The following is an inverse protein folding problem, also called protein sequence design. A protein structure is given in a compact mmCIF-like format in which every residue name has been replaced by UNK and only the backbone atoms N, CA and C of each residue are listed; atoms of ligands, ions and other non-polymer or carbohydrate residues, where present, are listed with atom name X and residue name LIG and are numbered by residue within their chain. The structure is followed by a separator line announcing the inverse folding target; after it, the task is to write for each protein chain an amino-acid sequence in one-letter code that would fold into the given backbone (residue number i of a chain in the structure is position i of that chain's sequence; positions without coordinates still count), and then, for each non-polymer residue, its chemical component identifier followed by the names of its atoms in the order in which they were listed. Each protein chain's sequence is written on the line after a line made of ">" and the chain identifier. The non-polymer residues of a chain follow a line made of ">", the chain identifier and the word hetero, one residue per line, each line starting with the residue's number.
data_IF_046997893967
#
_entry.id   IF_046997893967
#
_cell.length_a   1.000
_cell.length_b   1.000
_cell.length_c   1.000
_cell.angle_alpha   90.00
_cell.angle_beta   90.00
_cell.angle_gamma   90.00
#
_symmetry.space_group_name_H-M   'P 1'
#
loop_
_entity.id
_entity.type
_entity.pdbx_description
1 polymer ?
#
# COMPACT_ATOMS: atom_id res chain seq x y z
N UNK A 1 -28.46 -44.03 27.71
CA UNK A 1 -26.79 -43.35 27.53
C UNK A 1 -26.99 -42.06 26.52
N UNK A 2 -27.43 -40.84 26.49
CA UNK A 2 -27.33 -39.90 27.90
C UNK A 2 -26.01 -39.02 27.01
N UNK A 3 -26.12 -38.21 26.64
CA UNK A 3 -24.99 -37.09 26.09
C UNK A 3 -26.18 -35.83 26.22
N UNK A 4 -25.60 -35.38 27.53
CA UNK A 4 -26.54 -33.97 28.45
C UNK A 4 -26.23 -32.54 27.30
N UNK A 5 -26.78 -31.93 26.93
CA UNK A 5 -27.05 -30.27 27.34
C UNK A 5 -25.81 -29.08 27.00
N UNK A 6 -25.75 -28.29 26.02
CA UNK A 6 -26.76 -26.74 26.25
C UNK A 6 -26.76 -26.30 24.58
N UNK A 7 -28.29 -26.01 25.57
CA UNK A 7 -28.84 -24.71 24.96
C UNK A 7 -28.44 -22.96 25.54
N UNK A 8 -27.84 -22.90 24.95
CA UNK A 8 -27.56 -21.29 25.52
C UNK A 8 -28.28 -20.25 24.44
N UNK A 9 -29.74 -19.38 24.61
CA UNK A 9 -29.64 -18.58 23.35
C UNK A 9 -30.09 -17.26 23.96
N UNK A 10 -29.93 -16.08 23.24
CA UNK A 10 -29.81 -14.89 22.90
C UNK A 10 -28.33 -14.00 23.57
N UNK A 11 -27.96 -13.61 22.35
CA UNK A 11 -27.87 -11.85 22.65
C UNK A 11 -27.93 -11.24 21.08
N UNK A 12 -29.14 -10.54 20.54
CA UNK A 12 -28.95 -9.45 19.10
C UNK A 12 -28.15 -8.23 19.81
N UNK A 13 -26.79 -8.34 19.56
CA UNK A 13 -25.93 -7.47 20.17
C UNK A 13 -26.05 -6.74 18.66
N UNK A 14 -26.70 -5.57 18.75
CA UNK A 14 -26.51 -4.31 17.22
C UNK A 14 -25.11 -3.74 17.61
N UNK A 15 -24.25 -4.31 17.51
CA UNK A 15 -22.95 -3.55 17.50
C UNK A 15 -22.90 -2.76 16.26
N UNK A 16 -22.61 -1.11 16.54
CA UNK A 16 -22.32 0.06 15.49
C UNK A 16 -21.13 0.00 14.35
N UNK A 17 -21.02 -0.65 13.57
CA UNK A 17 -20.17 -0.93 12.57
C UNK A 17 -18.62 0.15 12.65
N UNK A 18 -18.47 0.05 14.31
CA UNK A 18 -17.16 0.56 13.74
C UNK A 18 -16.10 -0.24 13.31
N UNK A 19 -15.52 0.01 12.15
CA UNK A 19 -14.58 -0.51 11.80
C UNK A 19 -13.63 -2.39 12.09
N UNK A 20 -13.60 -3.21 11.85
CA UNK A 20 -13.37 -4.36 12.46
C UNK A 20 -12.21 -4.01 12.71
N UNK A 21 -11.74 -5.19 14.21
CA UNK A 21 -9.89 -5.44 14.38
C UNK A 21 -9.40 -6.61 13.19
N UNK A 22 -10.07 -7.13 12.49
CA UNK A 22 -9.69 -7.94 11.85
C UNK A 22 -9.89 -7.91 9.77
N UNK A 23 -10.05 -6.64 9.84
CA UNK A 23 -9.90 -5.53 8.48
C UNK A 23 -8.46 -4.96 8.32
N UNK A 24 -7.79 -5.35 7.59
CA UNK A 24 -6.44 -4.53 7.16
C UNK A 24 -6.62 -3.26 6.77
N UNK A 25 -5.65 -2.20 7.57
CA UNK A 25 -6.20 -1.08 7.23
C UNK A 25 -5.74 -0.06 6.05
N UNK A 26 -5.99 0.41 5.23
CA UNK A 26 -6.00 0.90 3.97
C UNK A 26 -4.63 2.40 4.67
N UNK A 27 -3.20 1.88 3.54
CA UNK A 27 -2.54 3.36 4.07
C UNK A 27 -2.07 3.72 2.80
N UNK A 28 -2.20 4.98 2.19
CA UNK A 28 -1.75 6.03 1.24
C UNK A 28 -0.61 6.46 1.29
N UNK A 29 0.83 5.80 0.70
CA UNK A 29 1.61 6.85 0.38
C UNK A 29 1.57 7.21 -1.18
N UNK A 30 2.20 8.75 -0.79
CA UNK A 30 2.09 9.56 -1.47
C UNK A 30 3.59 10.53 -1.67
N UNK A 31 3.70 9.76 -3.26
CA UNK A 31 5.23 10.32 -3.57
C UNK A 31 5.05 11.68 -4.00
N UNK A 32 6.15 12.42 -3.54
CA UNK A 32 5.92 13.84 -4.05
C UNK A 32 7.19 13.89 -4.88
N UNK A 33 7.18 14.19 -6.47
CA UNK A 33 9.07 14.36 -6.65
C UNK A 33 8.79 13.14 -8.13
N UNK A 34 7.96 12.05 -8.02
CA UNK A 34 7.99 10.81 -8.38
C UNK A 34 8.41 9.65 -7.51
N UNK A 35 7.82 8.50 -8.22
CA UNK A 35 8.42 7.30 -7.70
C UNK A 35 8.98 6.01 -8.79
N UNK A 36 10.26 5.43 -8.13
CA UNK A 36 10.47 4.29 -9.45
C UNK A 36 9.63 3.18 -9.36
N UNK A 37 9.64 2.17 -10.25
CA UNK A 37 8.87 0.72 -10.31
C UNK A 37 9.84 -0.13 -8.82
N UNK A 38 11.18 0.26 -9.07
CA UNK A 38 11.40 -0.39 -7.83
C UNK A 38 10.67 -0.10 -5.95
N UNK A 39 10.66 0.89 -6.07
CA UNK A 39 9.93 1.52 -4.84
C UNK A 39 8.95 0.89 -4.84
N UNK A 40 7.95 0.87 -6.44
CA UNK A 40 6.28 -0.06 -6.17
C UNK A 40 6.33 -0.92 -5.78
N UNK A 41 7.39 -1.69 -6.67
CA UNK A 41 7.53 -3.45 -6.00
C UNK A 41 7.80 -3.65 -4.74
N UNK A 42 8.82 -2.73 -4.44
CA UNK A 42 9.33 -3.01 -2.96
C UNK A 42 7.81 -2.72 -1.88
N UNK A 43 7.14 -1.61 -2.08
CA UNK A 43 6.25 -1.78 -1.53
C UNK A 43 4.67 -2.68 -1.47
N UNK A 44 4.74 -3.01 -2.62
CA UNK A 44 3.47 -4.34 -2.79
C UNK A 44 4.12 -5.75 -2.41
N UNK A 45 5.69 -5.67 -2.23
CA UNK A 45 6.38 -6.66 -1.77
C UNK A 45 5.99 -7.06 0.14
N UNK A 46 6.35 -5.59 0.41
CA UNK A 46 5.75 -4.85 1.85
C UNK A 46 4.11 -5.64 2.50
N UNK A 47 3.48 -5.04 1.81
CA UNK A 47 2.16 -5.20 1.52
C UNK A 47 1.16 -6.63 1.30
N UNK A 48 2.23 -7.29 1.01
CA UNK A 48 2.26 -8.69 1.20
C UNK A 48 2.50 -9.69 2.17
N UNK A 49 3.01 -9.01 3.12
CA UNK A 49 3.70 -9.72 4.02
C UNK A 49 2.58 -10.58 5.18
N UNK A 50 2.53 -11.02 6.08
CA UNK A 50 1.48 -11.45 7.21
C UNK A 50 1.84 -9.90 8.40
N UNK A 51 2.63 -9.83 8.56
CA UNK A 51 3.29 -9.07 9.28
C UNK A 51 2.76 -7.19 8.77
N UNK A 52 2.57 -7.12 7.57
CA UNK A 52 1.70 -5.77 7.54
C UNK A 52 0.37 -5.71 7.77
N UNK A 53 0.09 -5.01 8.55
CA UNK A 53 -1.17 -4.63 9.19
C UNK A 53 -2.07 -3.75 7.90
N UNK A 54 -1.27 -3.55 7.01
CA UNK A 54 -1.66 -2.60 5.65
C UNK A 54 -1.95 -2.74 4.88
N UNK A 55 -3.43 -2.56 3.48
CA UNK A 55 -3.30 -2.72 2.17
C UNK A 55 -2.60 -1.11 2.15
N UNK A 56 -1.36 -1.50 1.16
CA UNK A 56 -0.90 -0.11 0.63
C UNK A 56 -1.64 0.30 -0.52
N UNK A 57 -1.96 1.19 -0.64
CA UNK A 57 -2.29 2.81 -1.83
C UNK A 57 -1.13 3.15 -2.16
N UNK A 58 -0.08 2.67 -3.29
CA UNK A 58 0.74 3.95 -3.52
C UNK A 58 0.04 5.07 -4.60
N UNK A 59 0.63 6.42 -4.78
CA UNK A 59 0.38 7.43 -4.80
C UNK A 59 1.03 7.98 -5.72
N UNK A 60 1.65 9.16 -6.38
CA UNK A 60 2.34 9.79 -6.95
C UNK A 60 1.98 10.82 -7.93
N UNK A 61 3.45 11.74 -7.76
CA UNK A 61 3.50 13.18 -8.87
C UNK A 61 3.53 12.32 -10.33
N UNK A 62 4.48 11.55 -10.47
CA UNK A 62 4.93 10.94 -11.86
C UNK A 62 5.80 9.33 -11.33
N UNK A 63 5.13 8.76 -12.63
CA UNK A 63 6.36 7.28 -12.30
C UNK A 63 7.65 7.45 -13.13
N UNK A 64 8.94 7.69 -12.65
CA UNK A 64 9.82 7.85 -13.20
C UNK A 64 10.74 6.71 -13.21
N UNK A 65 11.94 7.23 -14.11
CA UNK A 65 13.39 6.02 -13.65
C UNK A 65 14.37 6.87 -13.86
N UNK A 66 15.84 6.91 -13.39
CA UNK A 66 17.00 7.58 -13.22
C UNK A 66 17.45 8.32 -14.48
N UNK A 67 17.16 8.00 -16.01
CA UNK A 67 17.07 8.33 -17.03
C UNK A 67 16.17 9.82 -16.65
N UNK A 68 14.91 9.45 -16.44
CA UNK A 68 13.48 10.19 -16.69
C UNK A 68 14.00 11.32 -15.30
N UNK A 69 14.62 11.20 -14.43
CA UNK A 69 14.93 12.02 -13.12
C UNK A 69 16.22 12.63 -13.92
N UNK A 70 17.04 12.08 -14.33
CA UNK A 70 18.24 13.14 -14.96
C UNK A 70 18.06 14.27 -15.86
N UNK A 71 17.38 13.62 -16.79
CA UNK A 71 16.52 14.47 -18.04
C UNK A 71 15.64 15.76 -17.55
N UNK A 72 14.59 15.60 -16.47
CA UNK A 72 14.26 16.90 -15.44
C UNK A 72 15.12 17.81 -15.12
N UNK A 73 16.27 17.48 -14.30
CA UNK A 73 16.83 18.37 -13.73
C UNK A 73 18.20 18.74 -14.24
N UNK A 74 18.69 18.03 -15.74
CA UNK A 74 19.90 18.57 -16.16
C UNK A 74 19.77 19.66 -17.64
N UNK A 75 20.16 20.63 -17.87
CA UNK A 75 20.09 21.14 -19.33
C UNK A 75 19.98 20.50 -20.56
N UNK A 76 19.09 20.73 -21.18
CA UNK A 76 18.95 20.09 -22.57
C UNK A 76 20.29 20.12 -23.13
N UNK A 77 21.08 21.28 -23.14
CA UNK A 77 22.18 20.98 -24.00
C UNK A 77 23.16 20.03 -23.30
N UNK A 78 23.14 19.73 -22.15
CA UNK A 78 24.34 19.12 -21.10
C UNK A 78 23.29 17.45 -21.37
N UNK A 79 22.58 16.97 -21.71
CA UNK A 79 21.71 15.84 -21.80
C UNK A 79 22.17 15.46 -23.25
N UNK A 80 22.46 16.24 -24.68
CA UNK A 80 22.66 15.76 -25.65
C UNK A 80 23.78 15.68 -25.38
N UNK A 81 24.89 15.96 -24.90
CA UNK A 81 26.42 16.57 -24.72
C UNK A 81 26.87 14.81 -23.91
N UNK A 82 25.57 14.31 -22.84
CA UNK A 82 26.10 12.84 -22.35
C UNK A 82 25.50 12.05 -22.84
N UNK A 83 24.84 11.94 -24.15
CA UNK A 83 24.23 10.52 -24.94
C UNK A 83 23.03 10.13 -24.19
N UNK A 84 22.14 10.95 -23.41
CA UNK A 84 21.34 10.47 -22.06
C UNK A 84 20.20 10.19 -23.09
#
# INVERSE_FOLDING_TARGET
>A
MGHVTLFVGATTDKKDKGFGADERKVMVVFFVGGVTFMEIAALRHLSKQPECPFDIVIATTKILNGNGLIKSIVDPELVTALKL
#
